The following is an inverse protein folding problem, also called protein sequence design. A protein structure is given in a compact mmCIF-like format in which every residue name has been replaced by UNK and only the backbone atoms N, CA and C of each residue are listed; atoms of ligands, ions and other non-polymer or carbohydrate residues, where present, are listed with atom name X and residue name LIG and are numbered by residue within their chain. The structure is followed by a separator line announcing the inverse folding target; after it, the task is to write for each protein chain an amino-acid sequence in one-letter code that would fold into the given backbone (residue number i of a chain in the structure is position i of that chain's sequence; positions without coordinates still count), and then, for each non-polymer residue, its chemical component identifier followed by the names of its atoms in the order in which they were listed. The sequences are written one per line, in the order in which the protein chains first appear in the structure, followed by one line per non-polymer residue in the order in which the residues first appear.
data_IF_444517304433
#
_entry.id   IF_444517304433
#
_cell.length_a   1.000
_cell.length_b   1.000
_cell.length_c   1.000
_cell.angle_alpha   90.00
_cell.angle_beta   90.00
_cell.angle_gamma   90.00
#
_symmetry.space_group_name_H-M   'P 1'
#
loop_
_entity.id
_entity.type
_entity.pdbx_description
1 polymer ?
#
# COMPACT_ATOMS: atom_id res chain seq x y z
N UNK A 1 33.36 0.19 -3.87
CA UNK A 1 32.34 -1.34 -3.35
C UNK A 1 31.87 -0.81 -2.49
N UNK A 2 30.07 -1.06 -2.43
CA UNK A 2 29.24 -0.83 -1.90
C UNK A 2 29.63 -1.25 -0.26
N UNK A 3 29.36 -0.78 0.76
CA UNK A 3 29.23 -1.44 2.01
C UNK A 3 28.00 -1.97 2.69
N UNK A 4 27.09 -1.02 2.14
CA UNK A 4 25.75 -1.52 2.62
C UNK A 4 25.88 -2.74 1.49
N UNK A 5 24.99 -3.89 2.98
CA UNK A 5 24.89 -5.33 2.28
C UNK A 5 23.07 -5.37 2.65
N UNK A 6 22.70 -4.71 1.45
CA UNK A 6 20.83 -5.34 1.25
C UNK A 6 20.63 -6.86 2.15
N UNK A 7 21.35 -8.00 1.89
CA UNK A 7 20.62 -8.78 2.72
C UNK A 7 20.68 -9.01 3.86
N UNK A 8 21.52 -7.68 4.88
CA UNK A 8 21.54 -7.79 6.48
C UNK A 8 19.70 -7.79 6.64
N UNK A 9 19.03 -6.96 5.70
CA UNK A 9 17.82 -6.67 6.38
C UNK A 9 17.10 -8.27 6.30
N UNK A 10 17.27 -9.25 5.05
CA UNK A 10 16.38 -10.05 4.80
C UNK A 10 16.53 -10.91 6.33
N UNK A 11 17.93 -10.92 7.21
CA UNK A 11 17.81 -11.56 8.34
C UNK A 11 17.31 -10.92 9.69
N UNK A 12 17.48 -9.41 9.59
CA UNK A 12 16.64 -8.88 10.61
C UNK A 12 15.42 -8.74 10.71
N UNK A 13 14.66 -8.85 9.32
CA UNK A 13 12.78 -8.13 8.62
C UNK A 13 12.45 -9.73 9.65
N UNK A 14 11.65 -9.62 10.44
CA UNK A 14 10.95 -10.75 11.69
C UNK A 14 9.28 -10.13 10.72
N UNK A 15 8.44 -11.65 10.90
CA UNK A 15 7.31 -11.02 10.52
C UNK A 15 6.51 -10.74 11.81
N UNK A 16 5.49 -9.62 11.81
CA UNK A 16 4.20 -9.15 13.10
C UNK A 16 4.01 -10.60 13.60
N UNK A 17 3.68 -10.28 14.68
CA UNK A 17 3.75 -11.94 15.62
C UNK A 17 2.38 -12.59 15.35
N UNK A 18 2.97 -13.64 14.99
CA UNK A 18 1.62 -14.64 14.45
C UNK A 18 1.26 -15.75 15.60
N UNK A 19 1.64 -15.69 16.95
CA UNK A 19 1.25 -15.82 18.26
C UNK A 19 0.03 -14.93 18.20
N UNK A 20 0.48 -13.82 18.63
CA UNK A 20 -0.29 -12.16 18.72
C UNK A 20 -1.51 -12.38 18.34
N UNK A 21 -1.07 -12.65 16.37
CA UNK A 21 -2.51 -12.64 15.84
C UNK A 21 -3.61 -13.55 16.18
N UNK A 22 -3.26 -14.41 15.91
CA UNK A 22 -4.19 -15.74 16.82
C UNK A 22 -4.50 -15.64 18.15
N UNK A 23 -4.27 -15.07 18.79
CA UNK A 23 -4.84 -14.36 20.33
C UNK A 23 -5.90 -13.39 19.81
N UNK A 24 -5.24 -12.41 18.76
CA UNK A 24 -6.43 -11.12 18.30
C UNK A 24 -7.74 -11.52 17.82
N UNK A 25 -7.61 -12.92 16.75
CA UNK A 25 -8.19 -13.57 16.33
C UNK A 25 -8.99 -14.13 16.97
N UNK A 26 -9.09 -15.12 18.11
CA UNK A 26 -9.36 -15.90 19.42
C UNK A 26 -10.28 -14.84 20.09
N UNK A 27 -9.73 -13.60 20.29
CA UNK A 27 -10.52 -12.59 21.46
C UNK A 27 -11.31 -12.07 20.47
N UNK A 28 -11.08 -12.02 18.76
CA UNK A 28 -12.20 -11.67 18.08
C UNK A 28 -13.32 -12.08 17.68
N UNK A 29 -13.82 -13.69 18.36
CA UNK A 29 -14.54 -14.50 18.49
C UNK A 29 -15.28 -14.56 19.36
N UNK A 30 -14.85 -13.96 20.67
CA UNK A 30 -15.43 -13.97 21.85
C UNK A 30 -16.12 -12.35 22.23
N UNK A 31 -16.12 -11.74 20.94
CA UNK A 31 -16.73 -9.96 21.20
C UNK A 31 -18.44 -10.44 20.85
N UNK A 32 -18.89 -9.27 21.40
CA UNK A 32 -20.38 -9.40 20.93
C UNK A 32 -21.13 -9.29 19.74
N UNK A 33 -19.97 -8.76 19.00
CA UNK A 33 -20.68 -8.28 17.79
C UNK A 33 -19.52 -9.86 17.10
N UNK A 34 -20.25 -10.26 16.02
CA UNK A 34 -20.07 -12.04 15.34
C UNK A 34 -18.95 -11.72 14.44
N UNK A 35 -17.76 -12.16 14.54
CA UNK A 35 -16.69 -11.98 13.60
C UNK A 35 -17.26 -12.22 12.15
N UNK A 36 -16.37 -10.63 11.26
CA UNK A 36 -16.84 -10.94 9.74
C UNK A 36 -17.56 -9.94 9.76
N UNK A 37 -18.13 -9.36 10.85
CA UNK A 37 -19.71 -8.54 10.52
C UNK A 37 -19.27 -7.27 10.38
N UNK A 38 -17.72 -6.91 11.04
CA UNK A 38 -17.19 -5.13 10.65
C UNK A 38 -15.86 -5.17 9.63
N UNK A 39 -16.58 -6.49 8.72
CA UNK A 39 -15.55 -6.39 7.22
C UNK A 39 -13.97 -7.07 7.53
N UNK A 40 -13.46 -5.53 7.22
CA UNK A 40 -12.17 -5.68 6.92
C UNK A 40 -11.15 -5.07 8.33
N UNK A 41 -12.12 -4.57 8.79
CA UNK A 41 -11.95 -3.86 10.74
C UNK A 41 -11.22 -5.34 11.39
N UNK A 42 -11.82 -6.25 10.95
CA UNK A 42 -11.31 -7.41 12.35
C UNK A 42 -10.11 -7.38 11.42
N UNK A 43 -9.61 -7.67 10.56
CA UNK A 43 -8.50 -8.03 9.69
C UNK A 43 -7.41 -6.72 9.99
N UNK A 44 -7.62 -5.67 9.85
CA UNK A 44 -6.75 -4.66 10.46
C UNK A 44 -6.68 -4.33 11.96
N UNK A 45 -7.64 -5.25 12.60
CA UNK A 45 -7.21 -4.99 14.39
C UNK A 45 -6.49 -6.33 14.49
N UNK A 46 -6.52 -7.11 14.35
CA UNK A 46 -6.08 -8.25 14.05
C UNK A 46 -4.23 -7.98 13.24
N UNK A 47 -3.93 -7.57 12.50
CA UNK A 47 -2.17 -6.74 11.74
C UNK A 47 -2.33 -6.06 12.33
N UNK A 48 -2.73 -5.26 13.02
CA UNK A 48 -2.06 -4.02 14.16
C UNK A 48 -1.60 -4.88 15.15
N UNK A 49 -2.63 -5.53 15.79
CA UNK A 49 -2.18 -6.30 17.27
C UNK A 49 -0.99 -7.25 16.95
N UNK A 50 -1.19 -7.79 15.60
CA UNK A 50 0.57 -8.21 15.66
C UNK A 50 1.67 -7.67 15.07
N UNK A 51 1.41 -6.47 14.66
CA UNK A 51 2.26 -5.67 14.92
C UNK A 51 2.93 -5.11 15.47
N UNK A 52 1.94 -5.08 16.66
CA UNK A 52 2.53 -4.00 17.58
C UNK A 52 3.24 -5.22 18.76
N UNK A 53 2.72 -6.59 18.81
CA UNK A 53 2.90 -7.46 19.38
C UNK A 53 2.07 -7.66 20.88
N UNK A 54 0.63 -7.28 20.75
CA UNK A 54 0.14 -6.93 21.72
C UNK A 54 -1.55 -7.20 21.77
N UNK A 55 -2.38 -8.12 22.39
CA UNK A 55 -3.66 -8.10 22.14
C UNK A 55 -3.85 -7.76 23.86
N UNK A 56 -4.89 -7.44 23.85
CA UNK A 56 -5.69 -6.14 22.57
C UNK A 56 -4.84 -5.03 22.08
N UNK A 57 -5.17 -5.22 21.40
CA UNK A 57 -4.48 -3.84 20.29
C UNK A 57 -4.32 -2.59 21.21
N UNK A 58 -3.04 -1.88 20.99
CA UNK A 58 -2.81 -0.53 21.62
C UNK A 58 -3.37 0.36 20.59
N UNK A 59 -3.89 1.69 20.93
CA UNK A 59 -4.45 2.71 20.18
C UNK A 59 -3.27 3.50 18.79
N UNK A 60 -3.60 4.02 18.27
CA UNK A 60 -2.96 4.90 17.30
C UNK A 60 -2.83 5.97 18.00
N UNK A 61 -2.02 6.55 18.50
CA UNK A 61 -1.63 7.52 19.01
C UNK A 61 -1.03 8.58 18.52
N UNK A 62 -0.05 8.33 18.24
CA UNK A 62 1.08 8.80 17.73
C UNK A 62 2.12 8.68 16.29
N UNK A 63 0.62 9.00 15.49
CA UNK A 63 0.81 8.76 14.06
C UNK A 63 1.92 10.03 13.45
N UNK A 64 2.25 9.42 12.08
CA UNK A 64 3.40 11.02 11.82
C UNK A 64 3.08 10.39 10.19
N UNK A 65 3.30 11.88 9.73
CA UNK A 65 3.45 11.99 7.86
C UNK A 65 4.94 12.00 7.33
N UNK A 66 5.23 11.09 7.08
CA UNK A 66 6.66 11.22 6.51
C UNK A 66 6.55 11.30 5.17
N UNK A 67 7.50 12.90 4.13
CA UNK A 67 7.21 12.80 2.98
C UNK A 67 8.80 13.42 2.49
N UNK A 68 8.64 12.08 1.55
CA UNK A 68 10.30 12.11 1.09
C UNK A 68 10.27 13.03 -0.31
N UNK A 69 11.03 13.92 -0.45
CA UNK A 69 11.29 15.17 -1.71
C UNK A 69 11.96 14.91 -2.74
N UNK A 70 11.68 14.90 -3.51
CA UNK A 70 13.01 15.29 -4.98
C UNK A 70 12.66 15.57 -6.13
N UNK A 71 13.60 16.31 -7.07
CA UNK A 71 13.17 16.52 -8.35
C UNK A 71 14.03 15.21 -8.96
N UNK A 72 13.39 15.26 -10.21
CA UNK A 72 13.78 14.03 -11.29
C UNK A 72 13.81 14.66 -12.71
N UNK A 73 15.19 14.80 -13.14
CA UNK A 73 15.72 15.24 -14.31
C UNK A 73 15.03 14.77 -15.43
N UNK A 74 14.35 13.40 -15.44
CA UNK A 74 13.01 12.88 -16.69
C UNK A 74 11.96 13.77 -16.58
N UNK A 75 11.65 14.98 -15.63
CA UNK A 75 10.82 16.13 -15.83
C UNK A 75 10.98 16.67 -17.18
N UNK A 76 12.36 16.92 -17.39
CA UNK A 76 12.72 18.08 -18.53
C UNK A 76 12.17 17.27 -20.02
N UNK A 77 11.39 16.11 -20.22
CA UNK A 77 10.72 15.91 -21.72
C UNK A 77 9.23 16.40 -21.33
N UNK A 78 8.64 16.60 -20.63
CA UNK A 78 7.65 17.22 -20.25
C UNK A 78 6.66 16.17 -19.68
N UNK A 79 6.92 15.19 -19.01
CA UNK A 79 6.42 13.68 -18.60
C UNK A 79 5.12 14.47 -17.29
N UNK A 80 5.49 15.40 -16.69
CA UNK A 80 4.54 15.92 -15.88
C UNK A 80 3.94 17.14 -16.17
N UNK A 81 2.83 17.91 -15.75
CA UNK A 81 2.26 18.65 -15.96
C UNK A 81 3.13 19.89 -15.41
N UNK A 82 4.06 19.68 -14.40
CA UNK A 82 4.48 20.43 -13.57
C UNK A 82 5.95 20.92 -14.11
N UNK A 83 6.20 21.99 -14.22
CA UNK A 83 7.64 22.36 -14.91
C UNK A 83 9.28 21.34 -14.29
N UNK A 84 10.01 20.95 -14.70
CA UNK A 84 11.04 20.32 -14.09
C UNK A 84 11.71 21.17 -12.96
N UNK A 85 12.01 20.19 -12.24
CA UNK A 85 12.68 21.48 -10.30
C UNK A 85 11.63 22.48 -9.67
N UNK A 86 10.48 21.91 -10.21
CA UNK A 86 9.73 22.56 -9.10
C UNK A 86 9.05 21.98 -7.64
N UNK A 87 8.96 21.06 -7.22
CA UNK A 87 9.10 20.43 -6.52
C UNK A 87 9.27 21.01 -5.24
N UNK A 88 10.16 21.78 -5.09
CA UNK A 88 10.68 22.35 -4.19
C UNK A 88 9.65 23.81 -3.74
N UNK A 89 8.27 24.29 -4.59
CA UNK A 89 7.25 24.78 -4.75
C UNK A 89 6.09 24.00 -4.33
N UNK A 90 6.14 22.97 -4.11
CA UNK A 90 5.12 21.80 -3.95
C UNK A 90 5.21 21.91 -2.01
N UNK A 91 7.17 21.74 -1.75
CA UNK A 91 7.32 20.99 -0.37
C UNK A 91 6.98 22.92 0.61
N UNK A 92 7.32 23.75 -0.28
CA UNK A 92 6.97 25.22 0.26
C UNK A 92 4.87 25.37 0.90
N UNK A 93 4.29 25.08 -0.34
CA UNK A 93 3.23 24.92 -0.07
C UNK A 93 2.49 24.06 0.97
N UNK A 94 3.38 22.58 1.23
CA UNK A 94 3.40 21.68 2.32
C UNK A 94 3.44 22.79 3.47
N UNK A 95 4.16 23.10 3.48
CA UNK A 95 5.02 23.45 4.91
C UNK A 95 4.14 24.92 5.80
N UNK A 96 3.64 25.78 4.63
CA UNK A 96 2.64 26.95 4.87
C UNK A 96 1.16 26.83 5.11
N UNK A 97 1.36 25.23 4.68
CA UNK A 97 -0.15 24.82 5.16
C UNK A 97 -0.90 24.19 4.04
N UNK A 98 -1.17 24.99 2.55
CA UNK A 98 -1.64 25.10 1.80
C UNK A 98 -2.14 23.72 0.87
N UNK A 99 -1.33 22.63 1.42
CA UNK A 99 -1.52 21.41 0.24
C UNK A 99 -2.56 20.67 0.97
N UNK A 100 -3.07 19.51 0.45
CA UNK A 100 -4.54 18.87 1.04
C UNK A 100 -3.76 17.90 2.05
N UNK A 101 -2.73 17.30 1.84
CA UNK A 101 -1.80 16.82 3.21
C UNK A 101 -1.75 17.76 4.15
N UNK A 102 -1.94 18.66 4.43
CA UNK A 102 -1.48 19.94 5.45
C UNK A 102 -2.20 19.69 6.22
N UNK A 103 -3.73 20.27 4.96
CA UNK A 103 -4.73 20.33 5.70
C UNK A 103 -5.39 19.05 6.54
N UNK A 104 -5.45 17.77 6.24
CA UNK A 104 -5.48 16.95 6.84
C UNK A 104 -5.03 16.29 7.51
N UNK A 105 -3.73 16.46 7.89
CA UNK A 105 -2.74 16.49 9.01
C UNK A 105 -3.14 17.11 10.04
N UNK A 106 -3.44 18.37 9.62
CA UNK A 106 -3.71 19.12 10.70
C UNK A 106 -5.17 19.19 11.64
N UNK A 107 -6.25 18.33 10.57
CA UNK A 107 -7.42 18.26 10.67
C UNK A 107 -7.42 16.68 11.63
N UNK A 108 -6.19 15.93 11.50
CA UNK A 108 -6.07 14.48 11.99
C UNK A 108 -5.52 14.44 13.82
N UNK A 109 -5.01 15.79 13.27
CA UNK A 109 -3.90 16.03 14.57
C UNK A 109 -2.18 15.40 14.36
N UNK A 110 -1.91 15.11 13.10
CA UNK A 110 -0.87 14.04 12.47
C UNK A 110 0.32 15.47 12.03
N UNK A 111 1.71 15.18 12.86
CA UNK A 111 2.36 16.04 12.67
C UNK A 111 2.81 15.68 10.93
N UNK A 112 3.41 16.62 10.37
CA UNK A 112 4.17 16.17 8.79
C UNK A 112 5.65 16.65 9.03
N UNK A 113 6.55 15.44 8.47
CA UNK A 113 7.91 15.91 8.40
C UNK A 113 8.05 15.46 6.48
N UNK A 114 8.56 16.53 6.36
CA UNK A 114 9.51 16.70 5.01
C UNK A 114 10.66 16.49 5.12
N UNK A 115 11.24 15.83 4.61
CA UNK A 115 12.61 14.96 3.92
C UNK A 115 13.29 15.38 2.58
N UNK A 116 13.79 16.31 2.44
CA UNK A 116 14.50 16.68 1.18
C UNK A 116 15.79 15.91 0.99
N UNK A 117 15.41 15.14 -0.12
CA UNK A 117 16.37 14.35 -0.63
C UNK A 117 17.52 15.02 -1.85
N UNK A 118 16.98 15.56 -2.69
CA UNK A 118 17.02 15.71 -3.97
C UNK A 118 16.43 16.83 -4.82
N UNK A 119 15.97 18.17 -3.90
CA UNK A 119 14.83 19.29 -4.52
C UNK A 119 16.52 19.60 -5.29
N UNK A 120 15.57 20.49 -6.80
CA UNK A 120 16.30 21.34 -7.76
C UNK A 120 16.37 22.99 -7.02
N UNK A 121 16.94 22.80 -5.78
CA UNK A 121 16.98 24.39 -5.67
C UNK A 121 18.32 24.85 -4.48
N UNK A 122 17.99 25.82 -4.63
CA UNK A 122 18.94 26.32 -3.12
C UNK A 122 18.79 25.85 -1.79
N UNK A 123 19.51 25.00 -1.10
CA UNK A 123 19.40 24.47 0.40
C UNK A 123 18.54 25.57 1.11
N UNK A 124 19.53 27.02 1.54
CA UNK A 124 19.12 27.95 2.11
C UNK A 124 17.65 28.16 1.88
N UNK A 125 16.67 27.80 0.95
CA UNK A 125 15.12 27.91 0.99
C UNK A 125 14.83 26.90 2.21
N UNK A 126 15.18 26.46 2.64
CA UNK A 126 14.65 25.13 3.61
C UNK A 126 15.12 25.42 4.92
N UNK A 127 14.10 25.28 5.82
CA UNK A 127 14.91 24.63 7.40
C UNK A 127 15.90 23.67 7.49
N UNK A 128 16.58 23.59 8.60
CA UNK A 128 17.99 22.70 8.55
C UNK A 128 17.13 21.80 8.63
N UNK A 129 15.98 21.38 9.04
CA UNK A 129 15.24 19.78 9.62
C UNK A 129 14.93 19.28 7.88
N UNK A 130 14.43 19.97 7.52
CA UNK A 130 14.02 19.88 5.76
C UNK A 130 15.55 19.25 5.39
N UNK A 131 16.34 19.63 5.18
CA UNK A 131 17.82 19.77 4.20
C UNK A 131 18.87 18.56 4.92
N UNK A 132 18.60 18.54 6.12
CA UNK A 132 19.63 17.84 6.64
C UNK A 132 20.03 16.44 5.78
N UNK A 133 19.08 15.81 4.83
CA UNK A 133 19.04 14.54 4.51
C UNK A 133 19.39 15.13 3.32
N UNK A 134 19.73 15.71 2.63
CA UNK A 134 19.79 15.97 1.32
C UNK A 134 21.37 15.41 1.11
N UNK A 135 21.32 14.75 -0.46
CA UNK A 135 22.27 13.99 -0.97
C UNK A 135 22.58 14.66 -2.55
N UNK A 136 22.03 15.24 -3.00
CA UNK A 136 22.45 16.03 -4.02
C UNK A 136 21.48 16.88 -4.65
N UNK A 137 21.40 17.47 -5.70
CA UNK A 137 20.44 18.24 -6.41
C UNK A 137 19.96 17.50 -7.55
N UNK A 138 18.59 17.64 -7.72
CA UNK A 138 18.02 16.51 -8.93
C UNK A 138 18.68 15.50 -9.18
N UNK A 139 17.77 14.35 -10.16
CA UNK A 139 18.07 13.30 -10.36
C UNK A 139 18.75 13.51 -12.39
N UNK A 140 19.62 12.51 -12.10
CA UNK A 140 19.98 12.28 -13.90
C UNK A 140 18.50 12.17 -14.49
N UNK A 141 18.94 12.34 -16.12
CA UNK A 141 17.90 11.86 -17.32
C UNK A 141 17.55 10.37 -17.13
N UNK A 142 17.12 9.25 -16.56
CA UNK A 142 16.91 8.14 -16.52
C UNK A 142 16.91 7.21 -17.87
N UNK A 143 15.89 7.89 -18.88
CA UNK A 143 16.28 7.49 -20.12
C UNK A 143 17.72 7.55 -20.88
N UNK A 144 18.29 8.64 -20.43
CA UNK A 144 19.96 8.51 -21.44
C UNK A 144 20.98 7.89 -20.41
N UNK A 145 20.73 8.74 -19.00
CA UNK A 145 22.19 8.14 -17.97
C UNK A 145 21.46 8.23 -16.73
N UNK A 146 22.28 7.56 -15.68
CA UNK A 146 21.75 7.07 -14.09
C UNK A 146 20.81 8.22 -13.43
N UNK A 147 20.23 7.58 -12.78
CA UNK A 147 19.45 9.19 -11.66
C UNK A 147 20.75 9.20 -10.86
N UNK A 148 21.62 8.58 -10.38
CA UNK A 148 21.99 8.80 -9.35
C UNK A 148 23.56 7.78 -9.30
N UNK A 149 25.33 8.52 -8.80
CA UNK A 149 26.22 7.14 -8.48
C UNK A 149 25.61 6.33 -7.72
N UNK A 150 26.03 5.35 -7.48
CA UNK A 150 25.89 4.32 -6.97
C UNK A 150 26.15 4.61 -5.08
N UNK A 151 27.07 5.35 -4.91
CA UNK A 151 27.71 6.28 -3.65
C UNK A 151 26.61 7.14 -3.34
N UNK A 152 25.45 7.83 -4.04
CA UNK A 152 24.94 8.92 -3.75
C UNK A 152 23.37 8.34 -3.76
N UNK A 153 22.85 6.51 -4.55
CA UNK A 153 21.89 6.05 -4.32
C UNK A 153 22.56 5.21 -2.33
N UNK A 154 23.54 4.78 -2.12
CA UNK A 154 23.94 3.74 -0.78
C UNK A 154 23.75 5.07 0.31
N UNK A 155 24.28 6.70 -0.24
CA UNK A 155 23.71 7.58 0.93
C UNK A 155 22.37 7.77 1.31
N UNK A 156 21.78 8.06 0.34
CA UNK A 156 20.33 8.18 0.03
C UNK A 156 19.62 6.94 0.62
N UNK A 157 19.79 5.55 0.71
CA UNK A 157 18.98 5.16 1.34
C UNK A 157 19.63 4.78 2.97
N UNK A 158 20.71 5.19 3.07
CA UNK A 158 21.10 5.14 4.25
C UNK A 158 20.49 6.35 5.15
N UNK A 159 20.15 7.62 4.55
CA UNK A 159 19.02 8.47 5.16
C UNK A 159 18.30 8.25 5.40
N UNK A 160 17.34 7.66 4.58
CA UNK A 160 16.14 6.84 4.74
C UNK A 160 15.97 5.76 6.01
N UNK A 161 16.79 4.99 6.04
CA UNK A 161 17.34 4.05 7.57
C UNK A 161 17.42 5.26 8.75
N UNK A 162 17.95 6.56 8.87
CA UNK A 162 18.23 7.29 9.61
C UNK A 162 17.13 7.62 10.05
N UNK A 163 16.49 8.17 8.97
CA UNK A 163 14.84 8.92 9.75
C UNK A 163 13.91 7.39 10.10
N UNK A 164 13.90 6.24 9.56
CA UNK A 164 12.76 5.27 10.32
C UNK A 164 13.48 5.66 11.67
N UNK A 165 14.80 5.33 11.91
CA UNK A 165 15.78 5.24 13.38
C UNK A 165 14.59 6.69 14.00
N UNK A 166 15.36 7.39 13.74
CA UNK A 166 14.49 8.83 14.62
C UNK A 166 13.18 8.50 14.75
N UNK A 167 12.04 8.53 13.99
CA UNK A 167 10.68 8.43 13.90
C UNK A 167 10.30 6.96 14.45
N UNK A 168 11.22 5.71 15.09
CA UNK A 168 11.30 5.22 15.72
C UNK A 168 11.16 5.58 17.16
N UNK A 169 12.64 6.54 17.37
CA UNK A 169 13.26 6.79 18.73
C UNK A 169 12.25 7.93 18.97
N UNK A 170 11.57 8.53 18.78
CA UNK A 170 10.68 9.76 19.04
C UNK A 170 9.42 9.03 19.09
N UNK A 171 8.89 7.70 19.65
CA UNK A 171 7.76 6.84 19.79
C UNK A 171 6.74 7.33 18.87
N UNK A 172 6.91 7.09 17.22
CA UNK A 172 5.83 6.99 16.37
C UNK A 172 5.42 5.50 16.58
N UNK A 173 4.24 5.86 16.25
CA UNK A 173 3.22 4.35 16.61
C UNK A 173 2.94 3.50 15.19
N UNK A 174 2.56 4.54 13.96
CA UNK A 174 2.84 4.31 12.76
C UNK A 174 2.90 5.57 12.07
N UNK A 175 3.26 5.15 10.62
CA UNK A 175 3.55 5.87 9.99
C UNK A 175 2.87 6.11 8.79
N UNK A 176 2.78 7.19 8.33
CA UNK A 176 1.98 7.48 7.27
C UNK A 176 2.83 8.52 5.87
N UNK A 177 3.32 7.20 4.80
CA UNK A 177 3.90 7.45 3.84
C UNK A 177 3.72 8.19 3.07
N UNK A 178 4.44 9.43 2.27
CA UNK A 178 3.75 10.45 1.24
C UNK A 178 5.28 10.66 0.55
N UNK A 179 5.16 10.98 -1.03
CA UNK A 179 6.52 11.75 -1.57
C UNK A 179 6.16 13.05 -2.28
N UNK A 180 7.12 13.80 -2.51
CA UNK A 180 6.66 15.80 -2.76
C UNK A 180 7.79 15.15 -4.18
N UNK A 181 7.61 14.98 -5.35
CA UNK A 181 8.45 14.57 -6.72
C UNK A 181 7.37 15.39 -7.94
N UNK A 182 9.01 15.64 -8.59
CA UNK A 182 8.34 16.07 -9.90
C UNK A 182 9.07 15.17 -11.12
N UNK A 183 8.27 14.30 -12.21
CA UNK A 183 8.62 13.51 -12.76
C UNK A 183 8.74 12.37 -11.70
N UNK A 184 8.82 11.64 -10.41
CA UNK A 184 8.98 10.90 -9.59
C UNK A 184 8.32 9.65 -9.90
N UNK A 185 6.81 9.81 -10.58
CA UNK A 185 5.87 8.85 -10.61
C UNK A 185 6.16 8.03 -12.24
N UNK A 186 7.31 8.81 -12.88
CA UNK A 186 7.83 8.34 -14.24
C UNK A 186 9.16 6.92 -13.36
N UNK A 187 9.60 7.67 -12.61
CA UNK A 187 11.00 6.96 -12.03
C UNK A 187 10.21 5.80 -11.40
N UNK A 188 8.95 5.66 -10.46
CA UNK A 188 8.37 4.82 -10.13
C UNK A 188 7.50 3.62 -10.91
N UNK A 189 7.15 4.29 -11.82
CA UNK A 189 6.72 3.51 -13.19
C UNK A 189 7.86 2.45 -13.80
N UNK A 190 8.80 3.08 -14.14
CA UNK A 190 10.11 2.36 -14.82
C UNK A 190 10.37 0.87 -13.57
N UNK A 191 10.33 1.72 -12.26
CA UNK A 191 11.25 0.68 -11.04
C UNK A 191 9.93 -0.54 -11.39
N UNK A 192 8.60 -0.54 -11.63
CA UNK A 192 7.51 -1.11 -11.10
C UNK A 192 7.22 -1.85 -12.47
N UNK A 193 7.44 -1.87 -13.25
CA UNK A 193 7.90 -2.04 -15.06
C UNK A 193 9.18 -3.24 -15.02
N UNK A 194 9.95 -2.84 -14.41
CA UNK A 194 11.13 -3.57 -14.41
C UNK A 194 11.29 -4.87 -13.24
N UNK A 195 10.11 -4.65 -12.14
CA UNK A 195 10.30 -5.78 -10.92
C UNK A 195 8.90 -6.47 -11.60
N UNK A 196 8.41 -6.19 -12.11
CA UNK A 196 6.80 -6.86 -12.85
C UNK A 196 7.16 -7.24 -14.09
N UNK A 197 7.85 -7.41 -14.26
CA UNK A 197 8.14 -7.56 -15.85
C UNK A 197 7.09 -6.91 -16.81
N UNK A 198 6.35 -6.20 -17.15
CA UNK A 198 5.33 -5.57 -17.68
C UNK A 198 6.09 -4.69 -19.20
N UNK A 199 5.46 -3.66 -19.52
CA UNK A 199 5.17 -3.17 -20.48
C UNK A 199 5.64 -1.90 -19.98
N UNK A 200 6.19 -0.95 -20.21
CA UNK A 200 5.58 0.90 -20.24
C UNK A 200 4.51 1.19 -20.16
N UNK A 201 3.49 0.80 -21.10
CA UNK A 201 1.87 1.82 -21.78
C UNK A 201 1.31 1.12 -20.22
N UNK A 202 1.54 -0.20 -19.48
CA UNK A 202 1.05 -0.79 -18.52
C UNK A 202 0.88 -0.17 -17.33
N UNK A 203 1.95 0.37 -17.09
CA UNK A 203 2.47 1.02 -15.59
C UNK A 203 2.09 2.29 -15.65
N UNK A 204 1.94 3.23 -16.86
CA UNK A 204 2.17 4.44 -17.21
C UNK A 204 1.09 5.43 -16.92
N UNK A 205 0.73 5.75 -15.55
CA UNK A 205 -0.83 6.48 -15.70
C UNK A 205 -0.22 8.23 -15.80
N UNK A 206 -1.64 8.54 -15.79
CA UNK A 206 -1.23 10.51 -16.07
C UNK A 206 -1.13 11.21 -14.74
N UNK A 207 -0.88 11.20 -13.78
CA UNK A 207 -0.74 11.70 -12.87
C UNK A 207 -1.78 12.20 -11.84
N UNK A 208 -1.84 12.88 -10.96
CA UNK A 208 -2.76 13.49 -9.94
C UNK A 208 -2.91 14.99 -10.76
N UNK A 209 -2.05 15.57 -11.19
CA UNK A 209 -2.45 16.60 -12.44
C UNK A 209 -1.97 15.86 -13.27
N UNK A 210 -3.21 15.77 -14.22
CA UNK A 210 -3.50 15.03 -15.59
C UNK A 210 -2.87 15.50 -16.89
N UNK A 211 -1.78 14.82 -17.12
CA UNK A 211 -0.92 14.92 -18.30
C UNK A 211 -1.94 14.63 -19.78
N UNK A 212 -1.80 15.30 -20.73
CA UNK A 212 -2.26 15.48 -22.23
C UNK A 212 -1.85 13.98 -22.50
N UNK A 213 -2.54 13.55 -23.81
CA UNK A 213 -1.87 12.36 -24.38
C UNK A 213 0.13 12.36 -25.11
N UNK A 214 0.25 13.23 -25.53
CA UNK A 214 1.11 14.07 -25.97
C UNK A 214 2.43 13.49 -25.09
N UNK A 215 2.36 14.24 -23.74
CA UNK A 215 2.76 14.25 -22.63
C UNK A 215 3.03 12.30 -21.68
N UNK A 216 2.23 12.02 -21.71
CA UNK A 216 0.97 10.48 -21.62
C UNK A 216 2.12 9.63 -22.77
N UNK A 217 2.59 9.33 -23.51
CA UNK A 217 3.17 8.85 -24.99
C UNK A 217 4.45 9.39 -25.10
N UNK A 218 5.01 10.55 -24.50
CA UNK A 218 6.62 10.74 -23.55
C UNK A 218 6.97 9.79 -22.91
N UNK A 219 6.08 9.92 -21.69
CA UNK A 219 6.32 9.54 -20.20
C UNK A 219 6.57 8.02 -20.73
N UNK A 220 5.81 7.43 -21.26
CA UNK A 220 5.57 5.91 -22.27
C UNK A 220 6.94 5.41 -22.66
N UNK A 221 7.51 6.66 -23.50
CA UNK A 221 8.88 6.09 -24.11
C UNK A 221 10.01 6.08 -23.30
N UNK A 222 10.05 7.43 -21.84
CA UNK A 222 10.80 7.52 -21.15
C UNK A 222 10.56 6.46 -19.98
N UNK A 223 9.94 5.81 -19.88
CA UNK A 223 9.59 4.45 -19.24
C UNK A 223 10.35 3.17 -19.72
N UNK A 224 9.86 3.03 -21.33
CA UNK A 224 10.41 2.35 -22.05
C UNK A 224 12.05 2.22 -22.27
N UNK A 225 12.74 3.32 -22.37
CA UNK A 225 14.33 3.44 -22.15
C UNK A 225 14.99 3.24 -20.77
N UNK A 226 14.18 3.86 -19.83
CA UNK A 226 14.44 3.37 -18.35
C UNK A 226 15.10 1.80 -18.36
N UNK A 227 14.08 1.39 -19.10
CA UNK A 227 13.71 -0.24 -18.37
C UNK A 227 14.11 -0.92 -19.37
N UNK A 228 14.81 -0.34 -20.72
CA UNK A 228 16.56 -1.23 -21.02
C UNK A 228 17.71 -1.18 -19.94
N UNK A 229 17.77 0.12 -19.57
CA UNK A 229 18.80 0.52 -18.83
C UNK A 229 18.74 -0.16 -17.50
N UNK A 230 17.48 -0.07 -16.72
CA UNK A 230 16.88 -1.42 -15.37
C UNK A 230 17.58 -2.34 -15.67
N UNK A 231 17.65 -3.43 -17.05
CA UNK A 231 17.49 -4.77 -16.79
C UNK A 231 18.25 -5.19 -16.93
N UNK A 232 19.70 -4.96 -17.01
CA UNK A 232 21.11 -5.39 -16.81
C UNK A 232 21.71 -5.04 -14.94
N UNK A 233 20.36 -4.86 -14.22
CA UNK A 233 21.21 -4.11 -12.86
C UNK A 233 19.61 -4.77 -11.89
N UNK A 234 18.71 -5.76 -12.88
CA UNK A 234 17.45 -5.69 -12.10
C UNK A 234 17.84 -6.75 -10.84
N UNK A 235 18.69 -7.88 -10.42
CA UNK A 235 19.27 -8.20 -9.39
C UNK A 235 20.12 -7.33 -8.52
N UNK A 236 20.16 -6.09 -8.77
CA UNK A 236 20.88 -5.31 -7.44
C UNK A 236 20.10 -4.47 -7.42
N UNK A 237 19.53 -4.27 -6.23
CA UNK A 237 18.19 -3.70 -5.71
C UNK A 237 19.16 -1.96 -5.74
N UNK A 238 19.85 -1.87 -5.42
CA UNK A 238 20.53 -0.18 -5.07
C UNK A 238 21.08 0.12 -6.18
N UNK A 239 21.56 -0.72 -7.03
CA UNK A 239 21.87 -0.05 -8.31
C UNK A 239 20.67 0.14 -9.04
N UNK A 240 19.81 -0.55 -9.60
CA UNK A 240 18.72 -0.49 -9.89
C UNK A 240 18.10 1.17 -9.17
N UNK A 241 17.89 1.45 -7.96
CA UNK A 241 17.76 2.64 -7.96
C UNK A 241 18.61 3.71 -8.01
N UNK A 242 19.51 3.44 -8.18
CA UNK A 242 20.69 4.28 -8.64
C UNK A 242 20.74 4.41 -10.57
N UNK A 243 19.97 3.39 -11.07
CA UNK A 243 20.33 3.91 -12.76
C UNK A 243 18.41 4.14 -12.98
N UNK A 244 17.48 3.68 -12.43
CA UNK A 244 16.11 4.28 -12.60
C UNK A 244 15.40 4.78 -11.46
N UNK A 245 16.43 5.07 -10.55
CA UNK A 245 15.57 5.37 -9.33
C UNK A 245 15.60 7.16 -9.40
N UNK A 246 15.64 7.51 -7.97
CA UNK A 246 16.10 8.80 -7.80
C UNK A 246 16.32 9.13 -5.93
N UNK A 247 16.94 9.59 -5.10
CA UNK A 247 17.62 9.69 -4.12
C UNK A 247 15.97 9.47 -3.08
N UNK A 248 15.50 10.57 -3.25
CA UNK A 248 13.80 10.60 -2.52
C UNK A 248 13.36 8.31 -2.38
N UNK A 249 12.91 8.24 -3.84
CA UNK A 249 13.14 6.78 -4.12
C UNK A 249 14.20 5.74 -3.19
N UNK A 250 15.42 5.64 -3.09
CA UNK A 250 16.21 5.18 -2.53
C UNK A 250 16.46 5.11 -1.16
N UNK A 251 15.52 6.81 -0.84
CA UNK A 251 15.65 7.06 0.77
C UNK A 251 14.52 6.12 1.15
N UNK A 252 13.31 6.50 0.50
CA UNK A 252 11.89 5.84 0.98
C UNK A 252 11.95 4.68 1.10
N UNK A 253 12.47 3.57 0.18
CA UNK A 253 12.60 2.43 0.30
C UNK A 253 13.68 1.84 1.64
N UNK A 254 14.88 2.68 1.67
CA UNK A 254 15.75 2.16 2.97
C UNK A 254 15.06 2.49 3.92
N UNK A 255 13.79 3.64 4.14
CA UNK A 255 12.96 3.94 5.27
C UNK A 255 12.28 2.72 5.69
N UNK A 256 11.13 2.49 4.92
CA UNK A 256 10.37 1.45 4.44
C UNK A 256 11.07 -0.10 5.20
N UNK A 257 12.00 -0.55 4.99
CA UNK A 257 13.07 -1.60 4.84
C UNK A 257 13.40 -1.92 6.99
N UNK A 258 13.64 -0.05 6.82
CA UNK A 258 14.35 0.06 8.52
C UNK A 258 13.03 0.73 9.48
N UNK A 259 11.89 0.51 8.69
CA UNK A 259 10.66 0.43 9.65
C UNK A 259 10.09 -0.72 9.91
N UNK A 260 9.97 -1.48 9.22
CA UNK A 260 10.21 -2.96 9.38
C UNK A 260 10.87 -3.60 10.23
N UNK A 261 12.47 -3.14 10.41
CA UNK A 261 13.06 -4.17 11.20
C UNK A 261 12.94 -3.65 12.30
N UNK A 262 12.45 -2.24 12.67
CA UNK A 262 11.81 -1.30 13.91
C UNK A 262 10.69 -1.94 14.15
N UNK A 263 9.82 -2.70 13.91
CA UNK A 263 8.50 -2.94 14.33
C UNK A 263 7.62 -2.04 13.62
N UNK A 264 7.62 -0.86 13.00
CA UNK A 264 7.14 0.08 12.90
C UNK A 264 6.30 0.19 11.81
N UNK A 265 4.74 -0.22 11.78
CA UNK A 265 3.84 -0.70 10.50
C UNK A 265 4.21 1.19 9.71
N UNK A 266 3.49 0.77 8.56
CA UNK A 266 3.77 2.20 7.59
C UNK A 266 2.56 2.06 6.66
N UNK A 267 1.57 2.91 6.66
CA UNK A 267 0.80 2.85 5.35
C UNK A 267 1.05 3.71 4.13
N UNK A 268 1.19 3.05 2.92
CA UNK A 268 1.49 3.74 1.94
C UNK A 268 0.73 4.23 1.10
N UNK A 269 0.86 5.32 0.56
CA UNK A 269 -0.04 6.56 -0.02
C UNK A 269 -0.19 5.82 -1.59
N UNK A 270 0.42 6.46 -2.93
CA UNK A 270 0.32 6.21 -4.23
C UNK A 270 1.32 5.52 -4.91
N UNK A 271 1.71 5.63 -6.23
CA UNK A 271 2.55 4.92 -6.81
C UNK A 271 4.09 5.06 -6.62
N UNK A 272 4.75 5.98 -6.06
CA UNK A 272 6.05 6.12 -5.48
C UNK A 272 6.08 5.39 -4.63
N UNK A 273 5.12 5.61 -3.45
CA UNK A 273 5.56 4.68 -2.35
C UNK A 273 5.05 3.08 -2.76
N UNK A 274 4.04 2.61 -3.17
CA UNK A 274 4.12 1.50 -3.77
C UNK A 274 5.48 1.07 -4.22
N UNK A 275 5.95 1.41 -5.33
CA UNK A 275 7.10 1.58 -6.52
C UNK A 275 8.68 0.95 -5.35
N UNK A 276 8.64 1.95 -4.42
CA UNK A 276 9.67 1.84 -3.29
C UNK A 276 9.36 0.23 -2.24
N UNK A 277 8.14 0.07 -1.89
CA UNK A 277 7.53 -1.04 -0.83
C UNK A 277 7.79 -2.50 -2.26
N UNK A 278 7.83 -2.16 -3.49
CA UNK A 278 8.19 -3.13 -4.58
C UNK A 278 9.63 -3.71 -4.42
N UNK A 279 10.34 -2.42 -4.17
CA UNK A 279 11.88 -2.53 -4.72
C UNK A 279 12.25 -3.38 -2.89
N UNK A 280 11.83 -2.78 -1.94
CA UNK A 280 11.65 -3.12 -0.46
C UNK A 280 11.41 -4.94 -0.46
N UNK A 281 10.16 -5.12 -1.11
CA UNK A 281 9.78 -6.83 -1.06
C UNK A 281 11.01 -7.58 -1.89
N UNK A 282 11.61 -6.96 -2.74
CA UNK A 282 12.61 -7.84 -3.20
C UNK A 282 13.98 -7.75 -2.73
N UNK A 283 14.21 -6.93 -1.92
CA UNK A 283 15.19 -7.27 -0.68
C UNK A 283 14.95 -7.97 0.34
N UNK A 284 13.37 -7.53 0.74
CA UNK A 284 13.93 -8.64 1.56
C UNK A 284 11.99 -8.55 1.94
N UNK A 285 11.35 -10.42 1.60
CA UNK A 285 10.08 -11.02 1.11
C UNK A 285 9.07 -10.48 2.20
N UNK A 286 9.47 -10.88 3.79
CA UNK A 286 9.16 -10.17 4.75
C UNK A 286 8.31 -9.03 4.97
N UNK A 287 9.04 -8.05 4.11
CA UNK A 287 9.08 -6.71 4.78
C UNK A 287 7.74 -5.94 4.41
N UNK A 288 6.84 -6.70 3.30
CA UNK A 288 5.12 -6.32 2.98
C UNK A 288 4.24 -6.27 4.27
N UNK A 289 4.56 -7.57 4.97
CA UNK A 289 3.71 -7.89 6.18
C UNK A 289 3.44 -6.58 7.20
N UNK A 290 4.49 -5.81 7.20
CA UNK A 290 4.35 -4.63 8.09
C UNK A 290 3.79 -3.28 7.00
N UNK A 291 2.95 -3.40 6.31
CA UNK A 291 2.88 -1.98 5.54
C UNK A 291 0.92 -2.18 5.46
N UNK A 292 0.49 -1.53 4.61
CA UNK A 292 -0.43 -1.49 4.64
C UNK A 292 -0.96 -0.44 3.25
N UNK A 293 -1.64 -0.68 2.31
CA UNK A 293 -2.02 0.18 1.02
C UNK A 293 -3.08 1.09 1.47
N UNK A 294 -2.94 2.14 1.65
CA UNK A 294 -4.33 3.32 1.83
C UNK A 294 -5.59 3.09 1.19
N UNK A 295 -4.80 3.29 -0.61
CA UNK A 295 -5.98 3.06 -1.73
C UNK A 295 -5.32 3.40 -2.54
N UNK A 296 -7.06 2.93 -3.36
CA UNK A 296 -6.67 2.82 -5.19
C UNK A 296 -6.51 4.26 -5.44
N UNK A 297 -5.07 4.84 -5.99
CA UNK A 297 -5.13 6.28 -6.51
C UNK A 297 -5.28 6.25 -8.02
N UNK A 298 -5.23 5.54 -8.83
CA UNK A 298 -6.32 4.86 -10.41
C UNK A 298 -4.67 5.10 -11.14
N UNK A 299 -3.55 4.72 -10.92
CA UNK A 299 -2.00 4.81 -11.14
C UNK A 299 -1.99 3.15 -11.56
N UNK A 300 -2.00 2.82 -12.78
CA UNK A 300 -1.71 1.79 -13.36
C UNK A 300 -0.18 0.89 -12.76
N UNK A 301 0.67 1.78 -12.76
CA UNK A 301 1.86 1.14 -11.58
C UNK A 301 1.26 0.77 -10.20
N UNK A 302 0.64 1.54 -9.53
CA UNK A 302 0.47 1.24 -8.54
C UNK A 302 -0.28 -0.29 -7.96
N UNK A 303 -1.31 -0.15 -9.19
CA UNK A 303 -1.92 -1.66 -9.37
C UNK A 303 -1.69 -2.29 -9.17
N UNK A 304 -0.30 -2.50 -9.86
CA UNK A 304 0.68 -3.92 -10.62
C UNK A 304 1.51 -3.63 -9.39
N UNK A 305 1.90 -2.75 -8.43
CA UNK A 305 3.00 -3.43 -7.49
C UNK A 305 1.93 -3.54 -6.25
N UNK A 306 0.88 -3.16 -6.33
CA UNK A 306 0.15 -3.67 -5.00
C UNK A 306 -0.62 -5.17 -5.19
N UNK A 307 -0.57 -5.48 -6.15
CA UNK A 307 -1.17 -6.76 -6.69
C UNK A 307 -0.03 -7.82 -6.82
N UNK A 308 1.66 -7.53 -7.03
CA UNK A 308 2.63 -8.03 -6.93
C UNK A 308 3.05 -8.48 -5.17
N UNK A 309 2.87 -7.52 -4.60
CA UNK A 309 2.90 -7.61 -3.31
C UNK A 309 1.54 -8.10 -2.42
N UNK A 310 0.53 -8.43 -2.80
CA UNK A 310 -0.49 -8.97 -2.47
C UNK A 310 -1.28 -7.72 -1.26
N UNK A 311 -0.99 -6.86 -1.77
CA UNK A 311 -1.85 -5.90 -0.71
C UNK A 311 -2.70 -4.82 -1.12
N UNK A 312 -4.31 -5.42 -0.76
CA UNK A 312 -5.16 -4.83 -1.01
C UNK A 312 -5.45 -3.52 -0.46
N UNK A 313 -5.94 -2.75 -0.64
CA UNK A 313 -6.17 -1.01 -0.55
C UNK A 313 -6.90 -0.83 -0.07
N UNK A 314 -7.58 -0.27 1.43
CA UNK A 314 -8.33 -0.08 2.30
C UNK A 314 -9.32 1.32 2.01
N UNK A 315 -8.92 2.04 0.68
CA UNK A 315 -10.20 2.71 -0.08
C UNK A 315 -9.78 2.76 -1.64
N UNK A 316 -11.30 3.30 -2.11
CA UNK A 316 -11.59 3.43 -3.00
C UNK A 316 -12.04 4.73 -3.76
N UNK A 317 -11.65 6.19 -3.54
CA UNK A 317 -12.35 7.16 -3.54
C UNK A 317 -11.67 8.31 -4.61
N UNK A 318 -10.93 7.32 -5.77
CA UNK A 318 -10.57 8.36 -6.48
C UNK A 318 -9.41 9.35 -6.27
N UNK A 319 -8.72 9.58 -5.40
CA UNK A 319 -7.79 10.48 -5.03
C UNK A 319 -6.66 10.17 -5.50
N UNK A 320 -5.90 11.12 -5.90
CA UNK A 320 -4.72 11.18 -7.38
C UNK A 320 -3.84 12.10 -6.61
N UNK A 321 -4.00 12.89 -5.93
CA UNK A 321 -3.34 14.03 -5.79
C UNK A 321 -1.59 13.54 -5.13
N UNK A 322 -1.76 12.58 -4.15
CA UNK A 322 -0.38 11.95 -3.75
C UNK A 322 0.08 12.59 -2.53
N UNK A 323 1.52 12.77 -2.26
CA UNK A 323 1.85 13.56 -1.13
C UNK A 323 1.50 12.74 0.21
N UNK A 324 0.73 12.05 0.63
CA UNK A 324 0.48 10.86 1.56
C UNK A 324 -1.22 11.32 1.97
N UNK A 325 -1.55 12.13 1.14
CA UNK A 325 -3.38 12.62 1.28
C UNK A 325 -4.05 11.14 1.44
N UNK A 326 -3.78 10.31 0.72
CA UNK A 326 -4.80 9.23 0.72
C UNK A 326 -4.16 8.24 1.84
N UNK A 327 -3.29 7.81 2.00
CA UNK A 327 -2.83 7.49 3.20
C UNK A 327 -3.49 8.15 4.82
N UNK A 328 -3.45 9.55 4.77
CA UNK A 328 -4.26 10.02 5.66
C UNK A 328 -5.44 10.40 5.96
N UNK A 329 -6.51 9.59 4.68
CA UNK A 329 -7.99 9.18 5.08
C UNK A 329 -7.88 7.89 5.12
N UNK A 330 -6.79 7.28 4.98
CA UNK A 330 -7.53 5.98 5.54
C UNK A 330 -6.51 5.26 7.06
N UNK A 331 -6.12 6.67 7.67
CA UNK A 331 -5.57 6.49 9.03
C UNK A 331 -6.97 6.84 10.41
N UNK A 332 -8.05 7.26 9.51
CA UNK A 332 -9.00 6.91 11.37
C UNK A 332 -9.96 5.71 10.76
N UNK A 333 -9.99 4.72 9.72
CA UNK A 333 -10.24 3.55 9.69
C UNK A 333 -9.06 2.40 10.77
N UNK A 334 -7.56 2.80 10.43
CA UNK A 334 -6.78 2.15 11.13
C UNK A 334 -6.94 2.25 12.82
N UNK A 335 -7.55 3.41 12.83
CA UNK A 335 -8.03 3.62 14.52
C UNK A 335 -9.10 3.45 15.28
N UNK A 336 -9.58 2.91 13.99
CA UNK A 336 -11.41 2.37 14.60
C UNK A 336 -11.39 1.01 14.56
N UNK A 337 -10.30 0.46 13.88
CA UNK A 337 -9.74 -0.82 13.82
C UNK A 337 -9.75 -1.52 15.47
N UNK A 338 -8.30 -0.16 15.36
CA UNK A 338 -7.72 -0.60 16.93
C UNK A 338 -8.18 -0.46 17.53
N UNK A 339 -9.19 0.89 17.87
CA UNK A 339 -10.69 1.04 18.93
C UNK A 339 -11.75 -0.23 19.24
N UNK A 340 -11.78 -0.88 18.37
CA UNK A 340 -13.19 -1.51 17.60
C UNK A 340 -12.35 -3.01 18.38
N UNK A 341 -11.55 -3.56 17.97
CA UNK A 341 -10.78 -4.56 18.34
C UNK A 341 -10.05 -4.73 20.15
N UNK A 342 -9.76 -3.52 20.27
CA UNK A 342 -9.70 -3.28 22.05
C UNK A 342 -10.54 -3.36 23.03
N UNK A 343 -11.72 -2.44 22.49
CA UNK A 343 -13.03 -1.95 23.31
C UNK A 343 -14.24 -3.25 23.22
N UNK A 344 -14.93 -3.29 22.22
CA UNK A 344 -15.73 -4.15 22.25
C UNK A 344 -15.92 -5.48 23.11
N UNK A 345 -16.83 -5.14 24.03
CA UNK A 345 -17.37 -6.09 25.06
C UNK A 345 -17.14 -7.76 24.28
N UNK A 346 -16.94 -8.52 25.26
CA UNK A 346 -16.71 -9.55 24.93
C UNK A 346 -18.09 -10.75 25.61
N UNK A 347 -18.80 -11.31 24.35
CA UNK A 347 -19.85 -11.84 25.35
C UNK A 347 -19.81 -12.66 26.54
N UNK A 348 -21.26 -12.36 27.25
CA UNK A 348 -21.29 -13.12 28.78
C UNK A 348 -20.76 -14.51 28.56
N UNK A 349 -20.43 -15.14 29.11
CA UNK A 349 -19.71 -16.68 29.63
C UNK A 349 -21.93 -16.88 30.06
N UNK A 350 -22.36 -17.83 29.05
CA UNK A 350 -23.54 -18.83 29.34
C UNK A 350 -23.16 -19.57 30.14
N UNK A 351 -23.72 -19.40 31.53
CA UNK A 351 -23.68 -20.12 32.65
C UNK A 351 -24.26 -21.43 32.16
N UNK A 352 -23.18 -22.44 32.01
CA UNK A 352 -23.47 -23.87 32.05
C UNK A 352 -25.13 -24.61 33.18
N UNK A 353 -26.22 -24.15 32.37
CA UNK A 353 -27.60 -24.62 33.24
C UNK A 353 -27.65 -26.17 33.75
N UNK A 354 -27.81 -26.48 34.82
CA UNK A 354 -27.97 -28.05 35.04
C UNK A 354 -28.03 -28.66 33.53
N UNK A 355 -26.98 -29.69 33.48
CA UNK A 355 -27.41 -31.22 32.79
C UNK A 355 -29.16 -31.33 32.71
N UNK A 356 -30.08 -30.71 31.42
CA UNK A 356 -31.21 -31.73 31.36
C UNK A 356 -31.31 -32.75 31.18
N UNK A 357 -31.34 -34.00 32.45
CA UNK A 357 -31.58 -35.09 32.70
C UNK A 357 -32.37 -36.15 31.63
N UNK A 358 -31.75 -36.74 30.70
CA UNK A 358 -32.50 -37.51 30.15
C UNK A 358 -33.66 -38.57 30.83
N UNK A 359 -34.89 -38.07 30.32
CA UNK A 359 -36.12 -39.05 30.52
C UNK A 359 -35.94 -40.36 29.88
N UNK A 360 -36.14 -41.27 30.15
CA UNK A 360 -35.95 -42.67 29.31
C UNK A 360 -37.10 -42.78 28.44
N UNK A 361 -36.64 -43.28 27.56
CA UNK A 361 -37.37 -43.99 26.26
C UNK A 361 -38.73 -44.94 26.73
N UNK A 362 -39.81 -44.65 26.49
CA UNK A 362 -41.18 -45.49 26.57
C UNK A 362 -40.71 -46.25 25.41
N UNK A 363 -40.86 -47.80 25.39
CA UNK A 363 -41.00 -48.43 24.69
C UNK A 363 -42.85 -48.90 23.69
N UNK A 364 -42.49 -48.78 22.61
CA UNK A 364 -43.80 -49.33 22.01
C UNK A 364 -43.16 -50.33 21.07
N UNK A 365 -43.90 -51.51 21.03
CA UNK A 365 -44.12 -52.61 20.48
C UNK A 365 -45.48 -52.66 18.98
N UNK A 366 -45.29 -53.08 18.26
CA UNK A 366 -46.07 -53.04 16.76
C UNK A 366 -46.93 -54.06 16.60
N UNK A 367 -47.70 -54.40 15.82
CA UNK A 367 -48.91 -54.34 14.81
C UNK A 367 -50.26 -54.16 15.03
N UNK A 368 -51.31 -53.28 13.66
CA UNK A 368 -50.84 -54.08 12.58
C UNK A 368 -51.74 -53.78 11.44
N UNK A 369 -51.15 -54.07 10.42
CA UNK A 369 -52.02 -53.08 8.84
C UNK A 369 -52.94 -53.47 8.49
N UNK A 370 -53.69 -52.75 8.01
CA UNK A 370 -54.71 -53.01 7.01
C UNK A 370 -55.12 -51.62 6.09
N UNK A 371 -55.76 -52.30 4.82
CA UNK A 371 -55.65 -51.66 3.50
C UNK A 371 -56.44 -51.44 2.97
N UNK A 372 -56.59 -49.76 2.14
CA UNK A 372 -57.46 -49.35 1.26
C UNK A 372 -57.25 -48.83 0.19
N UNK A 373 -57.38 -49.55 -1.06
CA UNK A 373 -57.20 -48.53 -2.09
C UNK A 373 -57.96 -47.60 -3.10
N UNK A 374 -57.85 -46.44 -3.22
CA UNK A 374 -58.27 -45.69 -4.66
C UNK A 374 -57.69 -44.87 -5.62
N UNK A 375 -57.44 -45.60 -6.81
CA UNK A 375 -57.49 -45.15 -8.02
C UNK A 375 -58.22 -43.55 -8.49
N UNK A 376 -58.63 -42.88 -9.08
CA UNK A 376 -58.40 -42.40 -10.94
C UNK A 376 -58.61 -40.40 -11.14
N UNK A 377 -57.95 -40.36 -12.30
CA UNK A 377 -57.71 -39.03 -12.07
C UNK A 377 -58.54 -38.28 -13.62
N UNK A 378 -58.49 -37.13 -13.20
CA UNK A 378 -59.09 -36.44 -14.79
C UNK A 378 -58.35 -34.38 -14.58
N UNK A 379 -57.15 -34.10 -15.64
CA UNK A 379 -57.99 -33.41 -16.64
C UNK A 379 -57.91 -31.42 -16.06
N UNK A 380 -56.95 -30.81 -16.78
CA UNK A 380 -57.12 -29.94 -17.72
C UNK A 380 -56.90 -27.94 -17.35
N UNK A 381 -55.95 -27.84 -17.42
CA UNK A 381 -56.27 -25.92 -18.47
C UNK A 381 -55.02 -25.18 -18.36
N UNK A 382 -54.77 -24.52 -19.51
CA UNK A 382 -53.44 -24.05 -20.70
C UNK A 382 -53.38 -22.85 -20.18
N UNK A 383 -52.25 -22.71 -20.46
CA UNK A 383 -51.85 -21.47 -21.41
C UNK A 383 -50.40 -20.22 -20.36
N UNK A 384 -49.22 -20.13 -21.29
CA UNK A 384 -48.93 -19.14 -21.96
C UNK A 384 -47.32 -18.98 -22.69
N UNK A 385 -47.26 -18.54 -23.40
CA UNK A 385 -46.02 -18.60 -23.68
C UNK A 385 -45.29 -17.30 -23.35
N UNK A 386 -43.82 -17.53 -23.46
CA UNK A 386 -43.21 -16.55 -24.43
C UNK A 386 -41.59 -17.02 -24.97
N UNK A 387 -40.77 -17.46 -25.77
CA UNK A 387 -39.55 -17.71 -26.58
C UNK A 387 -38.38 -16.85 -26.05
N UNK A 388 -37.23 -17.79 -26.20
CA UNK A 388 -35.77 -17.72 -26.19
C UNK A 388 -35.24 -17.88 -27.11
N UNK A 389 -35.13 -17.30 -27.97
CA UNK A 389 -34.03 -18.00 -29.00
C UNK A 389 -32.34 -17.83 -28.85
N UNK A 390 -32.25 -18.51 -29.73
CA UNK A 390 -30.11 -18.75 -29.79
C UNK A 390 -30.08 -18.55 -31.35
N UNK A 391 -29.15 -17.39 -31.20
CA UNK A 391 -28.65 -16.79 -32.48
C UNK A 391 -27.15 -17.34 -32.46
N UNK A 392 -26.52 -18.33 -33.10
CA UNK A 392 -25.12 -19.08 -33.15
C UNK A 392 -24.45 -18.02 -34.97
N UNK A 393 -23.61 -17.53 -34.57
CA UNK A 393 -23.04 -17.13 -36.16
C UNK A 393 -21.58 -16.37 -36.31
N UNK A 394 -20.66 -17.46 -37.00
CA UNK A 394 -19.40 -17.41 -38.07
C UNK A 394 -18.33 -16.41 -37.55
N UNK A 395 -17.41 -17.54 -37.23
CA UNK A 395 -16.38 -17.10 -38.57
C UNK A 395 -15.97 -16.00 -39.14
N UNK A 396 -14.74 -15.45 -39.35
CA UNK A 396 -13.92 -14.70 -40.02
C UNK A 396 -12.65 -15.64 -40.67
N UNK A 397 -12.56 -15.75 -41.82
CA UNK A 397 -11.50 -15.99 -42.24
C UNK A 397 -10.11 -15.36 -42.73
N UNK A 398 -8.89 -15.56 -42.62
CA UNK A 398 -7.94 -14.98 -43.52
C UNK A 398 -8.12 -13.80 -45.17
N UNK A 399 -7.49 -12.98 -45.04
CA UNK A 399 -6.77 -12.86 -46.40
C UNK A 399 -6.17 -11.47 -46.77
#
# INVERSE_FOLDING_TARGET
MSSLNLDDFTDLIERPDGGVRRDAEARRERQIVPPGSLGRLDDLGEWLAAAQGSSPVRPVERPRVVLFAGDHGIAELGVSARPAGSASELVREVIEGGRPVSVLARRLGVPVRVVDMALDCDPDMFPEDVVRHRVRRGSGRIDIEDALTLEEAEAAFRAGVAVADEEADSGTDLVVLGDISVGGTTAAGALVAALCGTDASVVTGRGGEAIDDLAWMRKCAAVRDALRRARPVLGEQLQLLATVGGADLAAMTGFLLQCAVRKLPVVLDGVVAAACALVGQRVAFRAPDWWLAAHKSGEPGQAKALDRMALEPLLDQGVKVGEGAGALLALPLVQAAAALAAELPEKPEESQGPEKSEEPEKSVEPEAAEASATSVPSEASEASSVSGGQHEEKKRETE
#
